data_IF_468093722523
#
_entry.id   IF_468093722523
#
_cell.length_a   1.000
_cell.length_b   1.000
_cell.length_c   1.000
_cell.angle_alpha   90.00
_cell.angle_beta   90.00
_cell.angle_gamma   90.00
#
_symmetry.space_group_name_H-M   'P 1'
#
loop_
_entity.id
_entity.type
_entity.pdbx_description
1 polymer ?
#
# COMPACT_ATOMS: atom_id res chain seq x y z
N UNK A 1 10.52 22.00 30.90
CA UNK A 1 9.23 21.01 30.26
C UNK A 1 8.49 21.60 29.27
N UNK A 2 8.47 21.07 28.33
CA UNK A 2 7.98 21.25 27.15
C UNK A 2 6.27 20.99 27.33
N UNK A 3 5.41 22.72 27.71
CA UNK A 3 3.80 22.17 27.69
C UNK A 3 3.30 21.12 26.78
N UNK A 4 3.22 20.10 27.23
CA UNK A 4 1.88 19.52 26.63
C UNK A 4 0.64 19.93 25.58
N UNK A 5 0.41 19.76 24.33
CA UNK A 5 -0.89 20.54 24.10
C UNK A 5 -1.91 19.78 24.88
N UNK A 6 -2.99 19.79 25.90
CA UNK A 6 -3.68 19.17 26.17
C UNK A 6 -4.53 18.76 25.33
N UNK A 7 -4.99 19.71 24.85
CA UNK A 7 -6.46 19.81 23.87
C UNK A 7 -5.61 18.72 22.40
N UNK A 8 -5.34 18.78 21.93
CA UNK A 8 -4.49 18.12 20.75
C UNK A 8 -4.91 16.40 21.22
N UNK A 9 -3.67 16.28 22.45
CA UNK A 9 -3.69 15.31 23.27
C UNK A 9 -5.05 14.53 23.42
N UNK A 10 -5.91 15.15 24.03
CA UNK A 10 -7.71 15.02 24.31
C UNK A 10 -8.44 14.27 22.64
N UNK A 11 -8.00 15.28 21.60
CA UNK A 11 -8.65 14.95 20.72
C UNK A 11 -7.79 13.57 19.65
N UNK A 12 -6.81 13.42 19.80
CA UNK A 12 -5.96 11.83 19.30
C UNK A 12 -6.61 11.08 20.40
N UNK A 13 -6.51 11.01 21.61
CA UNK A 13 -6.86 10.10 22.56
C UNK A 13 -8.25 9.64 22.18
N UNK A 14 -9.18 10.79 21.84
CA UNK A 14 -10.87 10.38 21.22
C UNK A 14 -10.93 10.07 20.02
N UNK A 15 -10.04 9.98 19.36
CA UNK A 15 -9.86 9.63 17.76
C UNK A 15 -9.46 7.82 18.19
N UNK A 16 -9.27 7.32 19.07
CA UNK A 16 -9.17 6.11 19.59
C UNK A 16 -7.41 5.53 18.88
N UNK A 17 -7.07 6.84 19.36
CA UNK A 17 -5.05 6.40 19.05
C UNK A 17 -4.23 5.91 20.70
N UNK A 18 -3.69 5.20 20.54
CA UNK A 18 -3.29 4.83 21.74
C UNK A 18 -2.61 6.12 22.99
N UNK A 19 -2.68 5.79 24.13
CA UNK A 19 -1.64 6.97 24.70
C UNK A 19 -0.42 7.53 24.85
N UNK A 20 0.39 6.67 23.99
CA UNK A 20 1.99 6.44 24.12
C UNK A 20 2.09 7.79 22.35
N UNK A 21 1.12 7.43 21.69
CA UNK A 21 1.36 8.38 20.42
C UNK A 21 0.78 9.36 20.23
N UNK A 22 -0.27 9.91 21.43
CA UNK A 22 -1.45 10.91 21.28
C UNK A 22 -0.33 11.85 22.36
N UNK A 23 0.33 11.15 23.22
CA UNK A 23 1.28 11.85 24.17
C UNK A 23 2.51 12.50 23.04
N UNK A 24 3.04 11.68 22.53
CA UNK A 24 4.39 11.98 21.33
C UNK A 24 3.95 13.42 20.86
N UNK A 25 3.02 13.06 19.97
CA UNK A 25 2.30 14.38 19.22
C UNK A 25 1.88 15.28 19.78
N UNK A 26 1.35 15.16 21.14
CA UNK A 26 0.62 16.55 21.95
C UNK A 26 2.04 17.11 22.85
N UNK A 27 3.38 16.38 22.87
CA UNK A 27 4.53 17.21 23.21
C UNK A 27 5.29 17.49 21.84
N UNK A 28 5.17 17.03 20.90
CA UNK A 28 5.74 17.58 19.74
C UNK A 28 4.90 19.27 19.55
N UNK A 29 3.98 19.22 19.49
CA UNK A 29 3.07 20.36 19.26
C UNK A 29 3.45 21.15 20.37
N UNK A 30 3.74 20.48 21.32
CA UNK A 30 3.94 21.92 22.82
C UNK A 30 5.15 22.26 23.01
N UNK A 31 6.11 22.28 22.12
CA UNK A 31 7.34 22.75 21.63
C UNK A 31 7.51 24.08 20.86
N UNK A 32 7.70 24.99 21.89
CA UNK A 32 7.66 26.57 21.08
C UNK A 32 9.04 26.46 19.99
N UNK A 33 9.53 25.58 19.24
CA UNK A 33 10.51 25.35 19.03
C UNK A 33 10.33 26.01 17.13
N UNK A 34 10.81 26.58 16.35
CA UNK A 34 11.03 26.72 14.82
C UNK A 34 10.64 25.29 14.24
N UNK A 35 11.32 24.22 14.90
CA UNK A 35 10.99 23.01 13.85
C UNK A 35 9.42 22.09 14.36
N UNK A 36 8.94 22.69 15.30
CA UNK A 36 7.48 22.04 15.76
C UNK A 36 6.78 22.15 14.49
N UNK A 37 6.00 23.10 13.65
CA UNK A 37 5.58 22.34 12.47
C UNK A 37 6.13 21.46 11.33
N UNK A 38 7.33 20.84 11.42
CA UNK A 38 8.19 20.20 10.41
C UNK A 38 7.98 18.52 11.92
N UNK A 39 7.88 18.92 12.80
CA UNK A 39 7.88 17.52 13.50
C UNK A 39 6.12 17.25 13.62
N UNK A 40 5.46 18.15 12.97
CA UNK A 40 3.81 17.78 13.41
C UNK A 40 3.78 17.27 11.84
N UNK A 41 4.36 18.12 10.91
CA UNK A 41 4.02 17.55 9.59
C UNK A 41 4.03 16.13 9.11
N UNK A 42 5.68 15.63 9.95
CA UNK A 42 6.28 14.43 9.99
C UNK A 42 5.20 13.52 10.28
N UNK A 43 5.07 13.43 11.95
CA UNK A 43 3.98 12.68 12.43
C UNK A 43 2.84 12.70 11.82
N UNK A 44 1.96 13.53 11.08
CA UNK A 44 0.71 13.48 10.19
C UNK A 44 1.19 12.67 9.08
N UNK A 45 1.86 13.23 8.81
CA UNK A 45 2.78 12.06 7.23
C UNK A 45 2.56 10.86 7.37
N UNK A 46 3.13 9.88 8.74
CA UNK A 46 3.38 8.81 8.84
C UNK A 46 1.96 7.90 9.40
N UNK A 47 1.01 9.25 9.87
CA UNK A 47 -0.37 8.89 10.37
C UNK A 47 -0.89 8.33 9.05
N UNK A 48 -0.95 9.33 8.28
CA UNK A 48 -1.66 9.34 6.43
C UNK A 48 -0.95 7.92 6.11
N UNK A 49 0.24 7.90 6.01
CA UNK A 49 0.84 6.72 5.28
C UNK A 49 0.26 4.58 5.90
N UNK A 50 0.33 5.05 7.04
CA UNK A 50 -0.25 3.95 8.31
C UNK A 50 -2.14 3.46 7.79
N UNK A 51 -2.52 5.13 7.47
CA UNK A 51 -3.99 5.00 7.56
C UNK A 51 -4.21 4.04 5.61
N UNK A 52 -3.35 4.52 5.19
CA UNK A 52 -3.29 3.67 3.52
C UNK A 52 -3.06 2.61 3.11
N UNK A 53 -1.93 2.39 4.29
CA UNK A 53 -1.64 0.78 4.15
C UNK A 53 -2.75 0.06 4.60
N UNK A 54 -3.27 0.36 5.64
CA UNK A 54 -4.70 -0.54 6.51
C UNK A 54 -6.21 -0.15 5.48
N UNK A 55 -6.05 0.51 4.46
CA UNK A 55 -6.81 1.07 3.42
C UNK A 55 -6.65 -0.20 1.98
N UNK A 56 -5.37 -0.13 2.02
CA UNK A 56 -4.88 -0.92 0.72
C UNK A 56 -4.69 -2.77 1.41
N UNK A 57 -4.78 -2.61 2.56
CA UNK A 57 -4.82 -4.01 3.42
C UNK A 57 -6.28 -4.49 3.34
N UNK A 58 -7.49 -3.56 3.52
CA UNK A 58 -8.80 -3.58 3.10
C UNK A 58 -9.43 -3.90 2.17
N UNK A 59 -8.98 -3.10 1.19
CA UNK A 59 -9.35 -3.90 -0.65
C UNK A 59 -8.30 -4.71 -1.04
N UNK A 60 -8.01 -5.24 -0.20
CA UNK A 60 -7.22 -6.98 -0.69
C UNK A 60 -5.77 -6.83 -1.06
N UNK A 61 -5.22 -5.88 -0.83
CA UNK A 61 -3.54 -4.97 -0.49
C UNK A 61 -2.87 -5.79 -1.40
N UNK A 62 -1.31 -6.43 -1.11
CA UNK A 62 -0.55 -7.02 -2.19
C UNK A 62 -1.14 -8.14 -2.30
N UNK A 63 -1.78 -9.00 -1.69
CA UNK A 63 -2.09 -10.17 -2.14
C UNK A 63 -3.10 -10.49 -3.19
N UNK A 64 -3.95 -9.68 -3.53
CA UNK A 64 -4.80 -9.52 -4.89
C UNK A 64 -3.84 -8.80 -5.37
N UNK A 65 -2.72 -8.13 -5.60
CA UNK A 65 -2.22 -7.35 -6.86
C UNK A 65 -1.38 -8.70 -7.25
N UNK A 66 -0.68 -9.35 -6.32
CA UNK A 66 0.07 -11.11 -6.72
C UNK A 66 -0.96 -11.67 -7.61
N UNK A 67 -2.28 -11.78 -7.06
CA UNK A 67 -2.98 -13.00 -7.85
C UNK A 67 -3.16 -12.31 -9.34
N UNK A 68 -3.47 -11.29 -9.31
CA UNK A 68 -3.64 -10.34 -10.77
C UNK A 68 -2.56 -10.72 -11.84
N UNK A 69 -1.29 -10.50 -11.06
CA UNK A 69 -0.16 -10.65 -12.07
C UNK A 69 0.26 -11.75 -12.35
N UNK A 70 -0.32 -13.31 -11.22
CA UNK A 70 0.04 -14.33 -11.46
C UNK A 70 -1.18 -15.03 -13.02
N UNK A 71 -2.12 -14.05 -13.16
CA UNK A 71 -3.32 -14.99 -13.81
C UNK A 71 -2.76 -14.25 -15.07
N UNK A 72 -1.86 -12.94 -15.38
CA UNK A 72 -1.56 -12.34 -16.11
C UNK A 72 -0.61 -13.04 -16.78
N UNK A 73 0.28 -13.49 -15.88
CA UNK A 73 1.32 -14.26 -16.46
C UNK A 73 0.82 -15.76 -17.48
N UNK A 74 0.03 -16.66 -16.47
CA UNK A 74 -0.73 -18.13 -16.91
C UNK A 74 -1.25 -17.07 -18.61
N UNK A 75 -2.42 -16.71 -18.36
CA UNK A 75 -2.85 -15.78 -19.61
C UNK A 75 -1.72 -16.08 -20.88
N UNK A 76 -0.68 -15.08 -20.60
CA UNK A 76 0.21 -14.77 -21.43
C UNK A 76 1.30 -16.30 -21.79
N UNK A 77 1.29 -16.99 -21.27
CA UNK A 77 2.31 -18.62 -21.40
C UNK A 77 0.81 -19.50 -22.21
N UNK A 78 -0.39 -19.41 -21.56
CA UNK A 78 -1.10 -19.88 -22.15
C UNK A 78 -1.46 -19.50 -23.97
N UNK A 79 -1.28 -17.96 -24.13
CA UNK A 79 -1.00 -17.96 -25.21
C UNK A 79 -0.52 -18.46 -26.59
N UNK A 80 0.95 -18.27 -25.79
CA UNK A 80 2.06 -18.74 -26.12
C UNK A 80 1.93 -20.36 -26.55
N UNK A 81 1.54 -20.95 -25.62
CA UNK A 81 1.29 -22.25 -26.34
C UNK A 81 0.42 -22.53 -27.07
N UNK A 82 -0.67 -22.12 -27.17
CA UNK A 82 -2.05 -21.86 -28.52
C UNK A 82 -1.56 -21.65 -30.07
N UNK A 83 -0.47 -20.22 -30.27
CA UNK A 83 0.14 -20.32 -31.02
C UNK A 83 1.34 -21.48 -31.64
N UNK A 84 1.86 -21.71 -30.55
CA UNK A 84 3.21 -22.95 -30.79
C UNK A 84 2.09 -23.69 -31.23
N UNK A 85 1.42 -24.55 -31.14
CA UNK A 85 0.26 -25.79 -31.37
C UNK A 85 -0.51 -25.64 -32.27
N UNK A 86 -1.06 -24.49 -32.95
CA UNK A 86 -1.75 -24.15 -34.44
C UNK A 86 -0.48 -23.91 -35.42
N UNK A 87 0.85 -22.94 -35.23
CA UNK A 87 1.89 -23.39 -35.99
C UNK A 87 2.17 -25.06 -36.59
N UNK A 88 2.61 -25.50 -35.22
CA UNK A 88 2.88 -26.91 -35.09
C UNK A 88 1.95 -27.83 -36.25
N UNK A 89 0.54 -27.35 -35.73
CA UNK A 89 -1.03 -28.08 -36.59
C UNK A 89 -0.23 -27.60 -38.12
N UNK A 90 -0.20 -26.48 -38.35
CA UNK A 90 -0.52 -26.19 -39.93
C UNK A 90 0.78 -26.69 -40.79
N UNK A 91 2.27 -26.74 -39.83
CA UNK A 91 3.07 -27.72 -40.55
C UNK A 91 3.32 -28.97 -41.07
N UNK A 92 2.40 -29.77 -39.83
CA UNK A 92 1.82 -30.89 -39.98
C UNK A 92 0.72 -31.09 -41.35
N UNK A 93 0.04 -30.13 -41.25
CA UNK A 93 -1.16 -30.40 -42.31
C UNK A 93 -0.29 -30.16 -44.07
N UNK A 94 0.36 -29.13 -44.19
CA UNK A 94 0.99 -29.09 -44.73
C UNK A 94 2.33 -29.66 -45.94
N UNK A 95 2.64 -30.75 -44.76
CA UNK A 95 3.91 -31.87 -45.31
C UNK A 95 3.23 -32.78 -45.45
N UNK A 96 1.67 -32.94 -45.28
CA UNK A 96 1.15 -33.91 -45.55
C UNK A 96 0.39 -33.69 -46.83
N UNK A 97 -0.14 -32.69 -47.59
CA UNK A 97 -0.66 -32.14 -48.64
C UNK A 97 0.56 -31.63 -49.64
N UNK A 98 1.46 -31.98 -49.50
CA UNK A 98 3.20 -31.89 -50.26
C UNK A 98 3.46 -33.65 -50.76
#
# INVERSE_FOLDING_TARGET
MARLDKDLYKRVRESGVRKRVARTVAEAAGKADSKTPQALNDAAGRLRSAAAELEDRARGGPAKRKRTAQKAVRTRKAKATERSRAAKKGARTRAKAR
#
